data_IF_405658901706
#
_entry.id   IF_405658901706
#
_cell.length_a   1.000
_cell.length_b   1.000
_cell.length_c   1.000
_cell.angle_alpha   90.00
_cell.angle_beta   90.00
_cell.angle_gamma   90.00
#
_symmetry.space_group_name_H-M   'P 1'
#
loop_
_entity.id
_entity.type
_entity.pdbx_description
1 polymer ?
#
# COMPACT_ATOMS: atom_id res chain seq x y z
N UNK A 1 -15.47 -24.85 -0.08
CA UNK A 1 -15.37 -25.73 -1.25
C UNK A 1 -14.07 -24.66 -2.32
N UNK A 2 -13.05 -24.92 -1.90
CA UNK A 2 -11.50 -24.05 -2.24
C UNK A 2 -11.44 -24.48 -3.92
N UNK A 3 -11.17 -22.82 -4.19
CA UNK A 3 -11.00 -23.05 -5.74
C UNK A 3 -9.35 -23.01 -5.64
N UNK A 4 -8.53 -23.57 -6.34
CA UNK A 4 -7.16 -23.50 -6.79
C UNK A 4 -6.61 -23.24 -8.08
N UNK A 5 -5.55 -22.32 -7.90
CA UNK A 5 -5.08 -22.08 -9.29
C UNK A 5 -3.82 -22.40 -9.36
N UNK A 6 -3.59 -23.07 -10.49
CA UNK A 6 -2.15 -23.41 -11.14
C UNK A 6 -1.35 -22.58 -12.09
N UNK A 7 -0.23 -22.37 -12.55
CA UNK A 7 0.55 -22.00 -12.93
C UNK A 7 1.85 -22.57 -13.89
N UNK A 8 1.44 -23.12 -15.49
CA UNK A 8 2.32 -23.73 -15.80
C UNK A 8 3.70 -22.99 -15.89
N UNK A 9 4.91 -23.70 -15.92
CA UNK A 9 6.06 -23.18 -16.30
C UNK A 9 6.56 -23.45 -17.95
N UNK A 10 5.90 -24.11 -18.24
CA UNK A 10 6.51 -24.17 -19.46
C UNK A 10 5.85 -22.86 -20.48
N UNK A 11 4.22 -23.35 -20.63
CA UNK A 11 3.20 -22.10 -21.94
C UNK A 11 3.04 -21.13 -20.88
N UNK A 12 2.90 -20.85 -19.29
CA UNK A 12 2.59 -19.88 -18.48
C UNK A 12 0.81 -19.73 -18.62
N UNK A 13 0.22 -20.78 -19.38
CA UNK A 13 -1.07 -20.89 -18.85
C UNK A 13 -1.88 -20.93 -17.37
N UNK A 14 -2.46 -20.57 -16.80
CA UNK A 14 -3.08 -20.23 -15.96
C UNK A 14 -4.57 -20.87 -15.91
N UNK A 15 -4.52 -22.27 -14.98
CA UNK A 15 -5.98 -22.70 -15.01
C UNK A 15 -6.21 -22.75 -13.13
N UNK A 16 -7.96 -22.42 -13.24
CA UNK A 16 -8.13 -22.50 -12.26
C UNK A 16 -9.38 -23.92 -11.94
N UNK A 17 -8.93 -24.43 -11.00
CA UNK A 17 -9.85 -25.84 -10.74
C UNK A 17 -10.40 -25.95 -9.13
N UNK A 18 -11.66 -26.41 -8.84
CA UNK A 18 -12.23 -26.40 -7.78
C UNK A 18 -12.23 -28.08 -7.33
N UNK A 19 -11.60 -28.09 -6.03
CA UNK A 19 -11.78 -29.15 -4.93
C UNK A 19 -12.78 -29.53 -4.05
N UNK A 20 -12.93 -30.18 -3.98
CA UNK A 20 -13.91 -31.15 -3.09
C UNK A 20 -13.11 -31.18 -1.75
N UNK A 21 -12.95 -30.52 -0.96
CA UNK A 21 -11.99 -30.42 0.23
C UNK A 21 -10.84 -29.63 -0.14
N UNK A 22 -9.58 -29.82 1.28
CA UNK A 22 -8.77 -29.11 1.62
C UNK A 22 -7.32 -29.94 0.37
N UNK A 23 -7.32 -31.46 0.30
CA UNK A 23 -6.93 -32.13 -0.18
C UNK A 23 -6.14 -31.81 -1.60
N UNK A 24 -5.86 -30.89 -1.87
CA UNK A 24 -5.71 -30.57 -4.01
C UNK A 24 -4.26 -31.08 -3.95
N UNK A 25 -3.44 -31.64 -4.63
CA UNK A 25 -2.38 -31.76 -5.39
C UNK A 25 -1.92 -30.53 -5.79
N UNK A 26 -0.39 -31.01 -5.12
CA UNK A 26 0.32 -29.28 -5.69
C UNK A 26 0.65 -29.14 -6.96
N UNK A 27 0.49 -29.98 -7.84
CA UNK A 27 0.35 -29.79 -9.48
C UNK A 27 -0.93 -30.82 -10.22
N UNK A 28 -0.81 -30.37 -10.95
CA UNK A 28 -2.26 -30.86 -11.96
C UNK A 28 -1.34 -30.72 -13.56
N UNK A 29 -1.82 -31.47 -14.40
CA UNK A 29 -1.95 -31.03 -16.29
C UNK A 29 -2.10 -30.31 -16.05
N UNK A 30 -0.78 -28.95 -17.55
CA UNK A 30 -1.77 -28.05 -17.99
C UNK A 30 -2.93 -28.26 -18.69
N UNK A 31 -3.93 -27.62 -18.79
CA UNK A 31 -4.83 -27.66 -19.55
C UNK A 31 -4.64 -27.16 -20.80
N UNK A 32 -3.65 -26.55 -21.47
CA UNK A 32 -3.37 -26.07 -22.62
C UNK A 32 -2.25 -27.62 -23.32
N UNK A 33 -1.17 -27.65 -22.45
CA UNK A 33 0.10 -27.94 -22.81
C UNK A 33 0.06 -29.57 -22.92
N UNK A 34 -0.92 -29.88 -21.60
CA UNK A 34 -1.01 -31.58 -20.87
C UNK A 34 0.59 -31.18 -20.09
N UNK A 35 1.60 -30.54 -19.70
CA UNK A 35 3.22 -30.60 -19.06
C UNK A 35 2.23 -31.03 -17.84
N UNK A 36 2.82 -31.76 -16.85
CA UNK A 36 3.16 -31.70 -15.61
C UNK A 36 3.95 -30.74 -14.55
N UNK A 37 4.71 -30.12 -15.28
CA UNK A 37 5.25 -28.87 -14.58
C UNK A 37 4.58 -27.52 -14.43
N UNK A 38 3.51 -27.75 -13.80
CA UNK A 38 2.77 -26.48 -12.66
C UNK A 38 3.32 -26.84 -11.36
N UNK A 39 2.86 -25.22 -11.00
CA UNK A 39 2.67 -24.87 -9.67
C UNK A 39 1.44 -24.40 -9.06
N UNK A 40 1.07 -24.78 -7.80
CA UNK A 40 0.09 -23.84 -7.09
C UNK A 40 0.53 -22.07 -7.26
N UNK A 41 -0.64 -21.19 -7.42
CA UNK A 41 -0.37 -20.00 -7.66
C UNK A 41 -1.51 -19.58 -6.65
N UNK A 42 -1.54 -17.86 -6.42
CA UNK A 42 -2.63 -17.65 -5.46
C UNK A 42 -2.11 -16.05 -6.12
N UNK A 43 -3.90 -15.39 -7.10
CA UNK A 43 -3.92 -14.34 -7.54
C UNK A 43 -3.54 -13.24 -6.84
N UNK A 44 -3.20 -12.11 -7.55
CA UNK A 44 -3.66 -10.64 -6.86
C UNK A 44 -4.67 -10.77 -6.53
N UNK A 45 -4.76 -9.84 -5.01
CA UNK A 45 -6.29 -9.78 -4.81
C UNK A 45 -6.04 -8.32 -4.09
N UNK A 46 -7.51 -7.60 -4.56
CA UNK A 46 -7.78 -6.18 -3.69
C UNK A 46 -8.27 -6.43 -2.32
N UNK A 47 -7.79 -5.91 -1.59
CA UNK A 47 -8.33 -5.53 -0.28
C UNK A 47 -8.88 -4.06 0.29
N UNK A 48 -9.33 -4.04 1.26
CA UNK A 48 -9.30 -2.36 1.78
C UNK A 48 -8.29 -2.45 2.80
N UNK A 49 -7.66 -1.48 2.72
CA UNK A 49 -6.98 -0.85 3.44
C UNK A 49 -7.06 -0.36 4.41
N UNK A 50 -6.72 -0.09 5.61
CA UNK A 50 -7.17 0.97 6.91
C UNK A 50 -6.40 2.52 6.55
N UNK A 51 -6.93 3.53 7.05
CA UNK A 51 -6.59 4.80 6.92
C UNK A 51 -4.98 4.90 7.41
N UNK A 52 -4.60 4.41 8.14
CA UNK A 52 -3.25 4.20 8.82
C UNK A 52 -2.44 3.15 8.35
N UNK A 53 -2.78 2.89 7.80
CA UNK A 53 -1.70 1.45 6.22
C UNK A 53 -1.60 2.19 5.05
N UNK A 54 -2.97 2.87 4.93
CA UNK A 54 -2.37 3.76 3.49
C UNK A 54 -1.02 4.80 3.92
N UNK A 55 -1.31 6.04 4.97
CA UNK A 55 -0.20 6.68 5.35
C UNK A 55 0.78 5.65 5.79
N UNK A 56 1.11 4.48 6.08
CA UNK A 56 2.33 4.05 5.97
C UNK A 56 3.29 3.79 4.78
N UNK A 57 2.12 3.74 3.81
CA UNK A 57 2.68 3.29 2.41
C UNK A 57 2.83 4.08 1.53
N UNK A 58 3.03 5.73 2.01
CA UNK A 58 3.42 7.00 1.38
C UNK A 58 4.69 7.19 1.41
N UNK A 59 5.06 7.68 0.37
CA UNK A 59 6.30 8.02 0.26
C UNK A 59 6.70 8.66 1.09
N UNK A 60 7.87 8.67 1.93
CA UNK A 60 8.79 9.24 2.72
C UNK A 60 9.28 11.16 2.87
N UNK A 61 9.19 11.03 1.37
CA UNK A 61 9.47 12.14 0.67
C UNK A 61 7.79 13.26 1.01
N UNK A 62 6.30 13.11 0.79
CA UNK A 62 5.50 14.06 1.38
C UNK A 62 5.88 14.14 2.95
N UNK A 63 5.95 12.96 3.39
CA UNK A 63 6.02 13.24 5.37
C UNK A 63 6.59 14.61 5.39
N UNK A 64 8.41 14.37 4.70
CA UNK A 64 9.14 15.78 5.30
C UNK A 64 8.31 17.05 4.43
N UNK A 65 7.89 16.82 3.23
CA UNK A 65 6.50 18.10 2.76
C UNK A 65 5.93 18.50 3.52
N UNK A 66 5.14 17.38 4.30
CA UNK A 66 4.11 18.06 5.41
C UNK A 66 4.38 18.59 6.54
N UNK A 67 5.55 17.84 7.04
CA UNK A 67 6.25 18.68 8.39
C UNK A 67 7.22 20.09 7.52
N UNK A 68 7.33 20.20 6.99
CA UNK A 68 8.26 21.34 6.30
C UNK A 68 7.42 22.61 6.18
N UNK A 69 5.85 22.38 5.65
CA UNK A 69 4.81 23.15 6.17
C UNK A 69 4.23 23.54 7.20
N UNK A 70 4.25 22.74 8.05
CA UNK A 70 3.84 22.52 9.47
C UNK A 70 4.61 23.15 10.11
N UNK A 71 5.56 22.84 9.79
CA UNK A 71 7.18 23.80 11.12
C UNK A 71 6.61 25.59 10.15
N UNK A 72 6.41 25.36 9.01
CA UNK A 72 7.20 26.72 8.87
C UNK A 72 5.16 27.53 8.68
N UNK A 73 4.21 27.26 8.98
CA UNK A 73 3.05 27.66 8.99
C UNK A 73 3.48 28.66 10.22
N UNK A 74 2.55 29.90 9.89
CA UNK A 74 2.59 31.16 11.04
C UNK A 74 1.82 30.27 12.54
N UNK A 75 1.02 29.39 12.29
CA UNK A 75 0.21 29.00 13.75
C UNK A 75 1.53 27.94 14.33
N UNK A 76 2.76 28.26 13.65
CA UNK A 76 3.23 27.16 14.58
C UNK A 76 4.50 27.72 15.01
N UNK A 77 4.72 29.24 14.79
CA UNK A 77 5.61 30.02 15.84
C UNK A 77 4.48 30.53 16.58
N UNK A 78 4.82 30.25 18.14
CA UNK A 78 4.63 30.53 19.69
C UNK A 78 4.40 31.86 19.83
N UNK A 79 5.58 32.44 19.46
CA UNK A 79 5.77 34.50 19.31
C UNK A 79 4.99 34.66 18.25
N UNK A 80 4.23 34.57 17.47
CA UNK A 80 3.89 34.92 16.12
C UNK A 80 3.26 36.75 16.89
N UNK A 81 2.25 36.79 17.51
CA UNK A 81 1.46 37.34 17.90
C UNK A 81 2.57 38.87 18.32
N UNK A 82 3.66 38.23 19.46
CA UNK A 82 4.33 38.77 20.05
C UNK A 82 5.26 39.73 18.79
N UNK A 83 5.53 39.09 17.22
CA UNK A 83 6.42 39.56 16.06
C UNK A 83 5.89 40.81 15.93
N UNK A 84 4.38 40.63 15.52
CA UNK A 84 3.53 41.82 15.02
C UNK A 84 3.34 42.53 15.72
N UNK A 85 3.47 42.91 17.07
CA UNK A 85 3.05 43.65 18.19
C UNK A 85 4.23 44.76 18.16
N UNK A 86 3.84 46.33 17.41
CA UNK A 86 5.17 47.20 18.13
C UNK A 86 5.28 47.67 19.46
N UNK A 87 6.47 47.32 19.86
CA UNK A 87 6.97 47.29 20.98
C UNK A 87 6.63 49.22 21.18
N UNK A 88 6.24 48.95 22.92
CA UNK A 88 5.36 50.09 23.46
C UNK A 88 6.89 51.18 23.44
N UNK A 89 7.77 51.01 23.53
CA UNK A 89 8.65 52.39 23.01
C UNK A 89 8.11 53.34 21.93
N UNK A 90 8.08 52.61 20.87
CA UNK A 90 7.96 53.00 19.25
C UNK A 90 6.22 53.68 19.69
N UNK A 91 5.07 53.66 20.55
CA UNK A 91 4.17 53.98 20.43
C UNK A 91 3.83 55.21 21.31
N UNK A 92 4.28 55.77 22.38
CA UNK A 92 4.49 56.37 22.75
C UNK A 92 5.18 58.13 22.00
N UNK A 93 5.50 57.99 20.49
CA UNK A 93 6.02 59.59 19.96
C UNK A 93 4.91 59.74 18.74
#
# INVERSE_FOLDING_TARGET
MPIYEYRCQDCREKTAKLWRGFDAPKSIPCAACSSENTSRIISSVAFHKSLGSQLQDLDPRYDRMVDNAAANSARSDENQFLRRSTPLSDAEA
#
